data_IF_257299001106
#
_entry.id   IF_257299001106
#
_cell.length_a   1.000
_cell.length_b   1.000
_cell.length_c   1.000
_cell.angle_alpha   90.00
_cell.angle_beta   90.00
_cell.angle_gamma   90.00
#
_symmetry.space_group_name_H-M   'P 1'
#
loop_
_entity.id
_entity.type
_entity.pdbx_description
1 polymer ?
#
# COMPACT_ATOMS: atom_id res chain seq x y z
N UNK A 1 14.95 -10.00 -11.56
CA UNK A 1 14.64 -10.42 -10.18
C UNK A 1 13.50 -9.55 -9.76
N UNK A 2 12.51 -9.17 -9.50
CA UNK A 2 11.74 -8.44 -9.25
C UNK A 2 11.63 -8.23 -7.42
N UNK A 3 12.19 -6.34 -7.41
CA UNK A 3 11.82 -6.18 -6.15
C UNK A 3 11.34 -5.14 -5.85
N UNK A 4 10.20 -4.84 -4.31
CA UNK A 4 9.72 -4.09 -3.78
C UNK A 4 10.91 -2.84 -2.97
N UNK A 5 10.89 -1.82 -3.11
CA UNK A 5 12.02 -0.69 -2.72
C UNK A 5 11.58 0.54 -2.56
N UNK A 6 11.73 1.46 -1.43
CA UNK A 6 11.40 2.68 -1.02
C UNK A 6 12.54 3.59 -2.01
N UNK A 7 11.21 4.77 -2.70
CA UNK A 7 12.27 5.39 -3.80
C UNK A 7 12.78 6.59 -2.46
N UNK A 8 14.07 6.61 -2.18
CA UNK A 8 14.46 7.68 -0.86
C UNK A 8 14.78 9.11 -1.45
N UNK A 9 15.06 9.00 -3.22
CA UNK A 9 14.95 10.44 -3.61
C UNK A 9 13.70 11.49 -3.47
N UNK A 10 12.90 10.90 -3.36
CA UNK A 10 11.45 11.47 -3.51
C UNK A 10 11.12 11.98 -1.64
N UNK A 11 10.68 12.97 -1.03
CA UNK A 11 10.84 13.44 0.03
C UNK A 11 9.78 14.17 0.56
N UNK A 12 8.67 14.51 -0.57
CA UNK A 12 6.96 14.86 -0.63
C UNK A 12 6.34 13.70 -0.16
N UNK A 13 6.83 12.66 0.14
CA UNK A 13 5.55 11.30 0.73
C UNK A 13 6.59 10.11 0.68
N UNK A 14 5.89 9.34 1.00
CA UNK A 14 6.45 7.73 1.07
C UNK A 14 6.61 7.20 -0.37
N UNK A 15 7.25 6.63 -1.19
CA UNK A 15 7.24 6.49 -2.45
C UNK A 15 7.71 4.63 -2.66
N UNK A 16 7.32 3.48 -2.97
CA UNK A 16 7.77 2.67 -3.20
C UNK A 16 7.63 1.94 -4.49
N UNK A 17 8.48 1.67 -5.30
CA UNK A 17 8.56 1.08 -6.54
C UNK A 17 8.67 -0.21 -6.54
N UNK A 18 7.99 -1.18 -7.47
CA UNK A 18 8.29 -2.73 -7.96
C UNK A 18 9.07 -2.20 -9.22
N UNK A 19 10.16 -3.09 -9.13
CA UNK A 19 11.61 -2.50 -10.31
C UNK A 19 12.01 -4.31 -10.63
N UNK A 20 12.31 -4.46 -12.02
CA UNK A 20 12.91 -5.14 -12.57
C UNK A 20 14.38 -5.03 -12.98
N UNK A 21 15.83 -4.77 -12.02
CA UNK A 21 16.78 -3.85 -12.98
C UNK A 21 16.18 -2.09 -13.12
N UNK A 22 16.35 -1.85 -14.38
CA UNK A 22 15.75 0.05 -14.26
C UNK A 22 14.16 -0.35 -14.44
N UNK A 23 13.46 -1.36 -14.71
CA UNK A 23 12.19 -1.34 -15.50
C UNK A 23 11.20 -1.20 -14.51
N UNK A 24 10.36 -0.49 -14.23
CA UNK A 24 9.27 0.09 -13.13
C UNK A 24 8.34 -0.61 -13.78
N UNK A 25 7.30 -1.69 -12.75
CA UNK A 25 6.22 -2.42 -12.98
C UNK A 25 5.05 -2.08 -12.27
N UNK A 26 5.48 -1.19 -10.94
CA UNK A 26 4.40 -0.40 -10.58
C UNK A 26 4.93 0.25 -9.51
N UNK A 27 3.80 1.42 -8.99
CA UNK A 27 3.95 2.13 -8.01
C UNK A 27 3.07 2.38 -6.59
N UNK A 28 3.64 3.08 -5.70
CA UNK A 28 2.46 2.67 -4.32
C UNK A 28 2.78 4.44 -3.65
N UNK A 29 2.34 5.14 -3.25
CA UNK A 29 2.79 6.58 -2.52
C UNK A 29 1.59 7.07 -1.77
N UNK A 30 2.09 7.71 -0.32
CA UNK A 30 1.19 7.79 0.58
C UNK A 30 1.84 8.97 1.51
N UNK A 31 1.08 9.37 2.09
CA UNK A 31 1.72 10.40 3.34
C UNK A 31 1.31 10.23 4.99
N UNK A 32 1.96 10.24 5.49
CA UNK A 32 1.99 9.79 6.87
C UNK A 32 1.82 11.17 7.48
N UNK A 33 0.21 11.24 8.26
CA UNK A 33 0.28 12.26 9.45
C UNK A 33 -0.68 11.83 10.29
N UNK A 34 0.45 11.98 11.35
CA UNK A 34 -0.22 11.58 12.77
C UNK A 34 0.23 10.01 12.97
N UNK A 35 -0.79 9.48 13.16
CA UNK A 35 -0.88 7.81 13.68
C UNK A 35 -1.53 7.35 11.94
N UNK A 36 -1.96 8.36 11.13
CA UNK A 36 -2.46 7.79 9.93
C UNK A 36 -1.84 7.82 8.29
N UNK A 37 -1.72 7.11 7.43
CA UNK A 37 -0.99 6.89 6.12
C UNK A 37 -2.18 6.86 5.05
N UNK A 38 -2.32 8.06 4.52
CA UNK A 38 -3.13 8.21 3.21
C UNK A 38 -2.30 7.74 1.88
N UNK A 39 -3.02 6.82 1.70
CA UNK A 39 -2.34 6.05 -0.21
C UNK A 39 -3.20 6.79 -0.66
N UNK A 40 -2.18 7.64 -1.69
CA UNK A 40 -2.96 8.32 -3.25
C UNK A 40 -2.71 8.07 -4.48
N UNK A 41 -1.29 7.07 -4.23
CA UNK A 41 -1.30 6.54 -5.76
C UNK A 41 -0.90 5.39 -5.64
N UNK A 42 -1.66 4.23 -6.80
CA UNK A 42 -1.43 2.73 -7.05
C UNK A 42 -1.70 2.37 -7.97
N UNK A 43 -0.58 2.30 -8.85
CA UNK A 43 -0.21 2.30 -10.22
C UNK A 43 0.86 0.55 -10.06
N UNK A 44 0.08 0.08 -11.45
CA UNK A 44 1.34 -1.48 -12.06
C UNK A 44 0.60 -1.75 -13.17
N UNK A 45 1.44 -2.26 -13.69
CA UNK A 45 1.08 -3.00 -15.11
C UNK A 45 0.11 -4.42 -15.11
N UNK A 46 -0.07 -4.99 -13.47
CA UNK A 46 -0.79 -5.70 -13.74
C UNK A 46 -1.55 -5.84 -12.05
N UNK A 47 -2.61 -6.13 -12.13
CA UNK A 47 -3.50 -5.67 -11.02
C UNK A 47 -2.91 -6.93 -9.43
N UNK A 48 -2.24 -7.80 -10.11
CA UNK A 48 -2.10 -8.58 -9.06
C UNK A 48 -0.80 -8.00 -8.06
N UNK A 49 0.27 -6.93 -8.68
CA UNK A 49 0.96 -6.25 -8.07
C UNK A 49 0.50 -5.91 -7.07
N UNK A 50 -0.77 -4.91 -7.26
CA UNK A 50 -0.96 -4.44 -6.09
C UNK A 50 -1.01 -4.91 -4.48
N UNK A 51 -1.47 -6.49 -4.20
CA UNK A 51 -0.74 -6.63 -2.76
C UNK A 51 0.36 -6.43 -2.51
N UNK A 52 1.21 -6.98 -2.97
CA UNK A 52 2.69 -6.64 -2.69
C UNK A 52 3.23 -5.12 -2.35
N UNK A 53 2.61 -4.22 -3.48
CA UNK A 53 2.87 -2.74 -3.50
C UNK A 53 2.51 -2.37 -2.22
N UNK A 54 1.04 -2.76 -1.86
CA UNK A 54 0.05 -2.23 -0.74
C UNK A 54 0.57 -2.81 0.61
N UNK A 55 1.12 -4.15 0.81
CA UNK A 55 1.72 -4.81 2.07
C UNK A 55 3.03 -3.96 2.09
N UNK A 56 4.18 -3.28 1.13
CA UNK A 56 5.35 -2.56 1.60
C UNK A 56 4.92 -1.21 1.98
N UNK A 57 4.29 -0.62 1.57
CA UNK A 57 3.96 0.33 2.02
C UNK A 57 3.25 0.76 3.64
N UNK A 58 2.42 -0.30 3.69
CA UNK A 58 1.73 -0.52 5.18
C UNK A 58 2.74 -0.78 6.80
N UNK A 59 4.00 -2.12 5.57
CA UNK A 59 4.91 -2.37 6.91
C UNK A 59 5.83 -1.38 6.84
N UNK A 60 5.83 -0.46 6.00
CA UNK A 60 7.34 0.80 6.31
C UNK A 60 5.77 1.65 7.66
N UNK A 61 4.79 2.03 7.08
CA UNK A 61 4.18 2.35 8.19
C UNK A 61 4.12 1.72 9.40
N UNK A 62 3.58 0.23 9.72
CA UNK A 62 3.75 -0.01 10.79
C UNK A 62 5.04 -0.27 11.41
N UNK A 63 6.28 0.26 10.71
CA UNK A 63 7.43 -0.26 11.68
C UNK A 63 7.78 1.32 12.30
N UNK A 64 6.95 2.61 11.70
CA UNK A 64 6.21 3.68 12.34
C UNK A 64 5.21 3.61 13.48
N UNK A 65 4.73 2.71 14.01
CA UNK A 65 4.20 2.52 14.74
C UNK A 65 2.49 3.93 13.94
N UNK A 66 2.32 3.58 13.01
CA UNK A 66 1.38 4.31 12.29
C UNK A 66 0.25 2.76 12.32
N UNK A 67 -1.30 3.86 12.90
CA UNK A 67 -2.08 2.93 12.85
C UNK A 67 -3.19 2.32 11.60
N UNK A 68 -2.95 3.49 11.25
CA UNK A 68 -4.47 3.52 10.30
C UNK A 68 -3.82 4.03 8.78
N UNK A 69 -4.64 3.28 7.71
CA UNK A 69 -4.09 3.79 6.28
C UNK A 69 -5.68 3.87 6.05
N UNK A 70 -5.65 5.32 5.02
CA UNK A 70 -6.94 5.80 3.89
C UNK A 70 -6.36 5.74 2.64
N UNK A 71 -7.35 4.53 2.06
CA UNK A 71 -7.02 4.39 0.97
C UNK A 71 -7.95 5.86 -0.06
N UNK A 72 -6.97 7.10 -0.42
CA UNK A 72 -7.70 7.84 -1.20
C UNK A 72 -7.61 7.37 -3.12
N UNK A 73 -8.17 6.79 -3.02
CA UNK A 73 -8.29 5.50 -4.93
C UNK A 73 -9.54 6.14 -5.06
N UNK A 74 -9.97 6.29 -6.04
CA UNK A 74 -11.36 6.22 -6.74
C UNK A 74 -11.63 5.65 -8.01
N UNK A 75 -10.51 5.23 -8.59
CA UNK A 75 -10.55 4.44 -9.53
C UNK A 75 -11.20 2.66 -8.86
N UNK A 76 -12.53 2.60 -9.78
CA UNK A 76 -13.11 1.48 -9.00
C UNK A 76 -12.79 -0.10 -9.63
N UNK A 77 -12.14 -0.51 -10.58
CA UNK A 77 -11.43 -1.45 -10.65
C UNK A 77 -10.04 -1.59 -9.38
N UNK A 78 -9.59 -0.56 -9.07
CA UNK A 78 -8.74 -0.55 -8.21
C UNK A 78 -8.83 -0.94 -6.79
N UNK A 79 -10.32 -0.36 -6.53
CA UNK A 79 -10.72 -0.48 -5.15
C UNK A 79 -11.34 -2.31 -5.46
N UNK A 80 -11.64 -2.64 -6.34
CA UNK A 80 -12.69 -4.19 -6.51
C UNK A 80 -11.10 -4.68 -5.78
N UNK A 81 -9.79 -4.39 -6.33
CA UNK A 81 -8.59 -5.46 -6.21
C UNK A 81 -8.53 -5.68 -5.01
N UNK A 82 -8.09 -4.31 -4.23
CA UNK A 82 -8.09 -4.20 -2.81
C UNK A 82 -9.06 -4.29 -1.96
N UNK A 83 -10.27 -4.63 -2.44
CA UNK A 83 -11.33 -5.27 -1.55
C UNK A 83 -11.09 -6.85 -1.59
N UNK A 84 -11.04 -7.52 -2.65
CA UNK A 84 -10.39 -8.81 -2.42
C UNK A 84 -9.20 -9.01 -2.20
N UNK A 85 -8.06 -8.33 -1.86
CA UNK A 85 -7.21 -8.23 -0.99
C UNK A 85 -7.38 -8.20 0.67
N UNK A 86 -8.49 -7.66 0.71
CA UNK A 86 -8.57 -7.81 1.93
C UNK A 86 -8.47 -5.94 2.58
N UNK A 87 -7.60 -5.21 1.77
CA UNK A 87 -7.53 -4.11 2.70
C UNK A 87 -8.22 -2.44 2.59
N UNK A 88 -9.30 -2.98 2.06
CA UNK A 88 -10.72 -2.55 2.12
C UNK A 88 -12.44 -3.00 1.78
N UNK A 89 -12.95 -2.39 2.15
CA UNK A 89 -14.55 -2.99 2.32
C UNK A 89 -15.28 -1.89 1.21
N UNK A 90 -16.64 -2.64 1.09
CA UNK A 90 -17.79 -2.05 0.37
C UNK A 90 -17.75 -0.59 0.99
N UNK A 91 -18.14 -0.72 2.19
CA UNK A 91 -18.47 0.67 2.82
C UNK A 91 -17.42 1.58 3.42
N UNK A 92 -16.08 1.17 3.13
CA UNK A 92 -14.88 1.53 4.09
C UNK A 92 -13.30 1.55 3.23
N UNK A 93 -13.02 2.86 2.97
CA UNK A 93 -11.82 3.09 2.44
C UNK A 93 -10.38 2.64 3.96
N UNK A 94 -10.75 2.19 5.13
CA UNK A 94 -10.04 3.05 5.83
C UNK A 94 -9.67 1.80 6.59
N UNK A 95 -8.56 1.07 6.62
CA UNK A 95 -7.73 0.24 7.33
C UNK A 95 -7.41 0.94 8.84
N UNK A 96 -8.00 0.46 9.52
CA UNK A 96 -8.47 0.90 11.02
C UNK A 96 -7.38 0.57 11.92
N UNK A 97 -6.23 -0.74 11.72
CA UNK A 97 -5.58 -1.14 12.47
C UNK A 97 -4.33 -2.22 11.70
N UNK A 98 -3.69 -1.30 10.81
CA UNK A 98 -2.25 -1.83 10.48
C UNK A 98 -1.46 -3.37 10.83
N UNK A 99 -1.52 -3.23 12.20
CA UNK A 99 -0.83 -4.31 12.92
C UNK A 99 -2.01 -5.50 12.84
N UNK A 100 -3.30 -5.52 13.07
CA UNK A 100 -3.82 -6.16 13.21
C UNK A 100 -4.15 -6.95 12.25
N UNK A 101 -4.42 -6.28 10.78
CA UNK A 101 -4.08 -6.71 9.57
C UNK A 101 -3.44 -7.82 9.21
N UNK A 102 -1.68 -7.74 9.67
CA UNK A 102 -0.63 -8.23 9.34
C UNK A 102 -0.80 -9.49 10.25
N UNK A 103 -1.49 -9.48 11.56
CA UNK A 103 -1.32 -10.43 12.48
C UNK A 103 -2.32 -11.52 11.86
N UNK A 104 -3.16 -10.90 11.68
CA UNK A 104 -4.33 -11.74 10.76
C UNK A 104 -3.89 -12.70 9.45
N UNK A 105 -3.28 -11.63 8.67
CA UNK A 105 -2.71 -12.69 7.71
C UNK A 105 -1.35 -13.80 7.93
N UNK A 106 -1.35 -13.40 8.96
CA UNK A 106 0.14 -14.88 9.40
C UNK A 106 -0.54 -16.10 10.46
N UNK A 107 -2.20 -16.10 10.27
CA UNK A 107 -2.97 -16.96 11.38
C UNK A 107 -3.18 -17.74 10.55
N UNK A 108 -3.20 -18.33 9.88
CA UNK A 108 -3.41 -19.88 8.56
C UNK A 108 -2.70 -20.62 9.47
#
# INVERSE_FOLDING_TARGET
MITILQNKDVTDRILFEMKDGEDIYGTVSGIIDGDTITISELESQMEIFFDGLVRAILAYADNRFVKKAVFDITDERKLYRLKGFGFVTEESKVLEDIQAFFKDDKCD
#
